data_IF_952616943895
#
_entry.id   IF_952616943895
#
_cell.length_a   1.000
_cell.length_b   1.000
_cell.length_c   1.000
_cell.angle_alpha   90.00
_cell.angle_beta   90.00
_cell.angle_gamma   90.00
#
_symmetry.space_group_name_H-M   'P 1'
#
loop_
_entity.id
_entity.type
_entity.pdbx_description
1 polymer ?
#
# COMPACT_ATOMS: atom_id res chain seq x y z
N UNK A 1 7.89 -14.74 23.43
CA UNK A 1 6.13 -15.05 23.43
C UNK A 1 5.55 -15.00 22.50
N UNK A 2 5.49 -14.24 21.10
CA UNK A 2 4.42 -14.44 20.26
C UNK A 2 4.65 -15.68 19.52
N UNK A 3 5.69 -16.28 19.63
CA UNK A 3 5.98 -17.75 18.75
C UNK A 3 5.13 -18.75 19.30
N UNK A 4 4.67 -18.72 20.38
CA UNK A 4 3.64 -20.54 20.76
C UNK A 4 2.37 -19.77 20.50
N UNK A 5 2.15 -18.26 20.76
CA UNK A 5 0.94 -18.30 20.57
C UNK A 5 0.19 -18.18 18.66
N UNK A 6 1.12 -17.77 17.84
CA UNK A 6 1.01 -18.00 16.23
C UNK A 6 0.82 -19.76 15.66
N UNK A 7 1.50 -20.02 16.33
CA UNK A 7 1.31 -21.82 16.35
C UNK A 7 0.08 -22.06 16.16
N UNK A 8 -0.51 -21.94 17.17
CA UNK A 8 -2.03 -22.70 17.94
C UNK A 8 -2.77 -22.00 17.20
N UNK A 9 -2.78 -20.94 16.54
CA UNK A 9 -4.07 -20.35 15.56
C UNK A 9 -4.59 -20.82 14.64
N UNK A 10 -5.57 -21.02 14.22
CA UNK A 10 -6.28 -21.90 12.66
C UNK A 10 -5.66 -21.29 11.79
N UNK A 11 -5.56 -22.12 10.28
CA UNK A 11 -4.91 -21.69 9.56
C UNK A 11 -5.45 -20.34 8.77
N UNK A 12 -6.77 -20.24 8.86
CA UNK A 12 -7.60 -19.26 8.36
C UNK A 12 -7.33 -17.70 9.10
N UNK A 13 -7.19 -18.37 10.19
CA UNK A 13 -6.74 -16.90 11.12
C UNK A 13 -5.20 -16.49 9.87
N UNK A 14 -4.04 -17.22 10.75
CA UNK A 14 -2.76 -16.75 9.96
C UNK A 14 -3.00 -16.19 8.70
N UNK A 15 -4.00 -16.51 7.64
CA UNK A 15 -3.85 -16.14 6.43
C UNK A 15 -4.83 -14.51 6.13
N UNK A 16 -5.83 -14.62 7.55
CA UNK A 16 -6.59 -13.43 7.37
C UNK A 16 -5.39 -12.12 7.63
N UNK A 17 -4.49 -12.62 8.83
CA UNK A 17 -4.09 -11.42 9.51
C UNK A 17 -2.63 -11.06 8.12
N UNK A 18 -2.16 -12.18 7.47
CA UNK A 18 -1.46 -11.40 6.45
C UNK A 18 -2.02 -10.62 5.61
N UNK A 19 -3.29 -11.19 5.10
CA UNK A 19 -4.30 -9.87 4.20
C UNK A 19 -4.56 -8.94 4.72
N UNK A 20 -4.73 -8.72 5.76
CA UNK A 20 -5.11 -7.63 6.57
C UNK A 20 -3.77 -6.73 6.72
N UNK A 21 -2.62 -6.97 7.09
CA UNK A 21 -1.32 -6.34 7.25
C UNK A 21 -0.84 -5.77 5.89
N UNK A 22 -1.24 -6.79 4.14
CA UNK A 22 -1.06 -6.70 3.30
C UNK A 22 -1.71 -5.61 2.81
N UNK A 23 -2.94 -5.35 3.09
CA UNK A 23 -4.12 -4.45 2.56
C UNK A 23 -4.07 -3.05 3.59
N UNK A 24 -3.56 -3.07 4.73
CA UNK A 24 -2.93 -2.13 5.49
C UNK A 24 -1.92 -1.45 5.09
N UNK A 25 -1.40 -2.17 4.79
CA UNK A 25 0.48 -1.75 3.62
C UNK A 25 0.25 -0.78 2.69
N UNK A 26 -0.85 -1.62 1.99
CA UNK A 26 -1.16 -0.84 0.43
C UNK A 26 -1.77 0.39 0.60
N UNK A 27 -3.09 0.82 1.56
CA UNK A 27 -3.69 1.85 1.88
C UNK A 27 -2.63 2.95 2.71
N UNK A 28 -1.79 2.51 2.99
CA UNK A 28 -1.29 3.70 3.97
C UNK A 28 0.00 4.19 2.90
N UNK A 29 0.04 3.46 1.78
CA UNK A 29 1.18 3.48 0.58
C UNK A 29 0.19 4.55 -0.29
N UNK A 30 -0.94 4.32 -0.37
CA UNK A 30 -2.71 5.23 -1.08
C UNK A 30 -2.59 6.75 -0.09
N UNK A 31 -2.68 6.47 0.94
CA UNK A 31 -2.51 7.84 1.42
C UNK A 31 -1.26 8.88 1.87
N UNK A 32 -0.33 8.58 1.95
CA UNK A 32 1.20 8.89 1.53
C UNK A 32 1.42 9.52 0.31
N UNK A 33 0.92 8.70 -0.91
CA UNK A 33 0.66 9.19 -2.48
C UNK A 33 -0.52 10.63 -2.43
N UNK A 34 -1.67 10.18 -1.68
CA UNK A 34 -2.45 11.51 -2.00
C UNK A 34 -1.82 12.69 -1.09
N UNK A 35 -1.71 12.48 -0.06
CA UNK A 35 -0.67 13.88 0.83
C UNK A 35 0.36 14.38 0.52
N UNK A 36 1.12 13.77 -0.63
CA UNK A 36 2.23 14.32 -1.77
C UNK A 36 1.46 15.16 -2.09
N UNK A 37 0.70 14.29 -2.98
CA UNK A 37 0.38 15.00 -4.38
C UNK A 37 -0.79 16.47 -3.81
N UNK A 38 -1.76 16.73 -2.62
CA UNK A 38 -2.39 17.69 -2.21
C UNK A 38 -1.47 18.85 -1.90
N UNK A 39 0.08 18.98 -1.65
CA UNK A 39 0.96 19.67 -1.08
C UNK A 39 1.27 20.17 -2.64
N UNK A 40 1.81 19.32 -3.84
CA UNK A 40 2.42 19.95 -5.00
C UNK A 40 1.04 20.76 -5.58
N UNK A 41 -0.21 20.20 -5.72
CA UNK A 41 -1.26 21.27 -6.01
C UNK A 41 -1.62 22.31 -5.21
N UNK A 42 -1.09 22.54 -4.04
CA UNK A 42 -1.37 24.18 -3.51
C UNK A 42 0.01 25.16 -4.23
N UNK A 43 0.93 24.48 -3.71
CA UNK A 43 2.20 24.90 -4.84
C UNK A 43 1.91 25.66 -6.12
N UNK A 44 1.55 24.36 -6.76
CA UNK A 44 0.72 25.23 -8.40
C UNK A 44 0.34 25.42 -8.57
N UNK A 45 -1.11 25.81 -7.75
CA UNK A 45 -1.91 26.62 -7.39
C UNK A 45 -1.58 28.24 -6.69
N UNK A 46 -0.64 28.18 -5.87
CA UNK A 46 -0.03 29.84 -5.94
C UNK A 46 1.31 30.36 -6.96
N UNK A 47 1.28 29.37 -7.55
CA UNK A 47 2.87 29.92 -8.97
C UNK A 47 1.87 30.37 -9.86
N UNK A 48 0.41 29.75 -9.93
CA UNK A 48 -0.07 29.65 -11.31
C UNK A 48 -1.17 30.72 -11.59
N UNK A 49 -2.02 30.78 -9.93
CA UNK A 49 -2.99 31.71 -9.87
C UNK A 49 -2.43 32.96 -9.01
N UNK A 50 -1.27 33.17 -8.42
CA UNK A 50 -0.93 34.39 -7.55
C UNK A 50 -0.20 34.73 -8.67
N UNK A 51 1.34 34.15 -8.13
CA UNK A 51 2.73 34.55 -8.34
C UNK A 51 3.02 35.16 -9.62
N UNK A 52 2.44 33.79 -10.93
CA UNK A 52 2.69 34.74 -12.33
C UNK A 52 1.69 35.87 -12.90
N UNK A 53 0.68 35.97 -12.35
CA UNK A 53 -0.53 36.52 -12.97
C UNK A 53 0.21 38.19 -12.26
N UNK A 54 0.46 37.82 -10.76
CA UNK A 54 0.88 38.90 -10.06
C UNK A 54 2.13 39.65 -10.73
N UNK A 55 3.29 39.30 -11.21
CA UNK A 55 4.45 39.67 -11.61
C UNK A 55 4.07 40.31 -13.29
N UNK A 56 3.31 39.44 -14.08
CA UNK A 56 2.36 40.09 -15.00
C UNK A 56 1.77 41.02 -15.28
N UNK A 57 1.18 41.67 -14.40
CA UNK A 57 0.19 42.33 -14.05
C UNK A 57 1.26 43.51 -14.19
N UNK A 58 1.87 43.71 -12.91
CA UNK A 58 2.77 44.88 -12.45
C UNK A 58 3.73 45.10 -13.45
N UNK A 59 4.80 44.46 -14.02
CA UNK A 59 5.45 44.60 -15.66
C UNK A 59 3.84 45.77 -16.39
N UNK A 60 3.21 44.99 -16.86
CA UNK A 60 2.63 45.75 -17.50
C UNK A 60 2.14 47.04 -17.37
N UNK A 61 1.44 47.24 -15.81
CA UNK A 61 1.27 48.67 -15.02
C UNK A 61 3.11 49.22 -15.26
N UNK A 62 3.64 49.16 -14.84
CA UNK A 62 5.65 49.63 -14.70
C UNK A 62 5.54 50.11 -16.39
N UNK A 63 5.05 49.26 -17.37
CA UNK A 63 5.66 49.54 -19.00
C UNK A 63 4.20 51.10 -19.19
N UNK A 64 2.87 50.67 -18.83
CA UNK A 64 1.61 51.75 -18.75
C UNK A 64 2.30 53.08 -18.27
N UNK A 65 2.36 52.80 -17.19
CA UNK A 65 2.93 54.21 -16.52
C UNK A 65 4.07 55.17 -17.04
N UNK A 66 4.77 53.90 -17.21
CA UNK A 66 6.39 54.91 -17.94
C UNK A 66 6.12 55.55 -19.27
N UNK A 67 5.48 54.61 -20.32
CA UNK A 67 4.48 54.90 -21.60
C UNK A 67 3.46 56.62 -21.35
N UNK A 68 2.53 56.12 -20.23
CA UNK A 68 2.00 58.01 -20.08
C UNK A 68 2.63 58.73 -19.65
N UNK A 69 4.20 58.50 -18.71
CA UNK A 69 4.58 59.62 -18.97
C UNK A 69 5.59 60.25 -20.04
N UNK A 70 6.08 59.19 -20.56
CA UNK A 70 6.58 59.68 -22.36
C UNK A 70 5.60 60.28 -22.83
N UNK A 71 4.71 59.74 -23.25
CA UNK A 71 3.30 60.94 -23.92
C UNK A 71 3.26 62.11 -23.31
N UNK A 72 3.18 61.98 -22.12
CA UNK A 72 2.77 63.48 -21.33
C UNK A 72 3.72 64.70 -21.78
N UNK A 73 4.95 64.07 -21.68
CA UNK A 73 6.35 64.48 -22.10
C UNK A 73 6.00 65.17 -23.37
N UNK A 74 5.91 63.84 -24.70
CA UNK A 74 5.70 64.11 -25.92
C UNK A 74 4.58 65.48 -26.00
N UNK A 75 3.34 65.51 -25.50
CA UNK A 75 2.22 66.35 -25.60
C UNK A 75 2.60 67.54 -25.36
N UNK A 76 3.52 67.64 -23.86
CA UNK A 76 4.10 69.27 -23.65
C UNK A 76 4.92 69.57 -24.70
N UNK A 77 6.10 69.07 -25.57
CA UNK A 77 6.88 68.96 -26.04
C UNK A 77 6.08 69.41 -27.16
N UNK A 78 5.07 68.70 -27.94
CA UNK A 78 4.96 69.35 -29.61
C UNK A 78 4.29 70.59 -29.34
N UNK A 79 4.72 71.07 -30.85
CA UNK A 79 4.11 71.93 -31.72
C UNK A 79 2.74 71.88 -32.42
N UNK A 80 2.61 70.33 -32.77
CA UNK A 80 1.29 70.66 -34.04
C UNK A 80 0.19 69.83 -32.46
N UNK A 81 -0.64 71.10 -33.17
CA UNK A 81 -2.49 70.53 -32.51
C UNK A 81 -3.23 69.68 -32.99
N UNK A 82 -2.75 68.91 -33.82
CA UNK A 82 -3.51 67.49 -34.42
C UNK A 82 -2.45 66.12 -33.72
N UNK A 83 -1.37 66.07 -33.34
CA UNK A 83 -0.39 65.44 -32.48
C UNK A 83 -0.90 65.41 -30.95
N UNK A 84 -1.03 66.99 -30.87
CA UNK A 84 -1.37 67.02 -29.32
C UNK A 84 -3.27 66.42 -29.42
N UNK A 85 -3.74 65.92 -30.00
CA UNK A 85 -5.22 65.87 -30.06
C UNK A 85 -5.21 64.11 -29.86
N UNK A 86 -4.42 63.73 -30.64
CA UNK A 86 -3.96 61.87 -30.81
C UNK A 86 -3.66 61.78 -29.50
N UNK A 87 -2.49 62.56 -29.11
CA UNK A 87 -1.99 62.04 -27.85
C UNK A 87 -2.91 62.27 -26.60
N UNK A 88 -3.74 62.98 -26.48
CA UNK A 88 -4.77 63.31 -25.66
C UNK A 88 -5.67 62.30 -25.57
N UNK A 89 -5.97 61.54 -26.77
CA UNK A 89 -6.77 60.17 -26.81
C UNK A 89 -6.07 59.10 -26.09
N UNK A 90 -4.61 59.05 -26.27
CA UNK A 90 -3.74 58.03 -25.93
C UNK A 90 -3.48 58.02 -24.21
N UNK A 91 -3.36 58.99 -23.78
CA UNK A 91 -3.59 59.38 -22.62
C UNK A 91 -4.37 58.98 -21.71
N UNK A 92 -5.61 59.39 -22.00
CA UNK A 92 -6.72 58.78 -21.45
C UNK A 92 -6.86 57.52 -22.11
N UNK A 93 -6.79 56.60 -22.49
CA UNK A 93 -6.37 55.21 -22.81
C UNK A 93 -5.66 54.50 -21.56
N UNK A 94 -4.44 55.08 -21.66
CA UNK A 94 -3.59 54.77 -20.67
C UNK A 94 -3.80 54.55 -19.17
N UNK A 95 -4.52 55.66 -18.94
CA UNK A 95 -4.85 56.41 -17.77
C UNK A 95 -6.07 55.02 -17.78
N UNK A 96 -7.09 54.63 -18.32
CA UNK A 96 -8.14 53.80 -17.88
C UNK A 96 -7.52 52.67 -18.08
N UNK A 97 -6.56 52.03 -18.28
CA UNK A 97 -6.05 50.78 -18.72
C UNK A 97 -5.03 50.39 -17.25
N UNK A 98 -4.25 51.81 -16.99
CA UNK A 98 -3.47 51.48 -15.71
C UNK A 98 -4.32 51.41 -14.41
N UNK A 99 -5.79 52.73 -13.99
CA UNK A 99 -6.79 52.30 -13.16
C UNK A 99 -7.59 51.01 -13.45
N UNK A 100 -7.36 50.13 -14.49
CA UNK A 100 -7.95 48.90 -14.33
C UNK A 100 -6.96 47.29 -14.14
N UNK A 101 -5.91 47.92 -14.19
CA UNK A 101 -4.26 46.91 -14.02
C UNK A 101 -4.50 47.15 -12.43
N UNK A 102 -4.31 48.43 -11.70
CA UNK A 102 -4.50 48.88 -10.26
C UNK A 102 -5.85 47.77 -9.86
N UNK A 103 -6.72 47.60 -10.09
CA UNK A 103 -7.68 46.98 -9.95
C UNK A 103 -7.89 45.55 -10.00
N UNK A 104 -7.62 45.01 -11.00
CA UNK A 104 -7.50 43.59 -11.41
C UNK A 104 -5.96 42.97 -10.41
N UNK A 105 -4.73 43.88 -10.13
CA UNK A 105 -3.99 43.33 -8.94
C UNK A 105 -4.75 42.92 -7.61
N UNK A 106 -5.44 44.09 -7.23
CA UNK A 106 -6.16 43.82 -6.10
C UNK A 106 -6.94 43.43 -6.08
N UNK A 107 -7.62 42.78 -7.38
CA UNK A 107 -8.27 41.35 -7.15
C UNK A 107 -8.12 39.77 -7.07
N UNK A 108 -6.46 40.02 -7.45
CA UNK A 108 -6.36 38.85 -7.37
C UNK A 108 -4.80 38.72 -6.21
N UNK A 109 -4.57 39.73 -5.60
CA UNK A 109 -3.58 39.52 -4.78
C UNK A 109 -4.18 40.29 -3.02
N UNK A 110 -5.89 40.02 -2.91
CA UNK A 110 -6.41 40.99 -2.07
C UNK A 110 -5.84 40.26 -0.53
N UNK A 111 -5.20 39.40 -0.28
CA UNK A 111 -4.76 38.94 0.89
C UNK A 111 -3.82 38.31 1.27
N UNK A 112 -2.22 39.26 0.73
CA UNK A 112 -1.52 39.23 0.58
C UNK A 112 -0.28 40.03 1.27
N UNK A 113 0.84 40.22 1.70
CA UNK A 113 1.96 41.19 2.48
C UNK A 113 1.96 42.32 1.19
N UNK A 114 1.47 42.26 0.10
CA UNK A 114 1.82 43.57 -0.71
C UNK A 114 0.37 44.03 -0.69
N UNK A 115 -0.72 44.19 -0.29
CA UNK A 115 -1.78 44.89 -0.54
C UNK A 115 -1.38 46.05 0.04
N UNK A 116 -0.52 46.58 1.30
CA UNK A 116 -0.16 47.76 1.69
C UNK A 116 0.36 48.36 0.45
N UNK A 117 1.62 47.97 -0.08
CA UNK A 117 2.24 48.13 -1.15
C UNK A 117 1.61 48.81 -2.26
N UNK A 118 0.59 48.18 -3.03
CA UNK A 118 -0.23 48.52 -4.08
C UNK A 118 -1.45 49.41 -3.60
N UNK A 119 -1.92 49.52 -2.53
CA UNK A 119 -2.47 50.39 -1.91
C UNK A 119 -2.26 52.08 -1.93
N UNK A 120 -0.86 51.86 -0.97
CA UNK A 120 0.11 53.09 -1.33
C UNK A 120 0.73 53.63 -2.76
N UNK A 121 0.87 52.34 -3.69
CA UNK A 121 1.19 52.93 -5.16
C UNK A 121 -0.27 53.57 -5.87
N UNK A 122 -1.04 53.30 -5.60
CA UNK A 122 -2.71 54.01 -6.18
C UNK A 122 -2.61 55.36 -5.62
N UNK A 123 -2.68 55.55 -4.22
CA UNK A 123 -2.65 56.90 -3.93
C UNK A 123 -1.34 58.00 -4.27
N UNK A 124 -0.03 57.15 -4.56
CA UNK A 124 0.90 58.34 -4.76
C UNK A 124 0.38 57.94 -6.83
N UNK A 125 0.03 57.05 -7.07
CA UNK A 125 -0.44 57.43 -8.42
C UNK A 125 -1.97 58.55 -8.96
N UNK A 126 -2.60 58.29 -7.90
CA UNK A 126 -3.73 59.17 -8.01
C UNK A 126 -3.44 60.92 -7.68
N UNK A 127 -2.16 60.89 -7.06
CA UNK A 127 -1.50 62.46 -6.87
C UNK A 127 -1.19 62.67 -7.92
N UNK A 128 -0.07 62.02 -8.67
CA UNK A 128 1.01 62.10 -10.14
C UNK A 128 -0.08 62.25 -11.11
N UNK A 129 -1.41 61.75 -10.88
CA UNK A 129 -2.30 61.81 -12.65
C UNK A 129 -3.14 63.32 -12.28
N UNK A 130 -3.65 63.75 -11.05
CA UNK A 130 -4.02 65.25 -10.13
C UNK A 130 -2.92 66.49 -10.68
N UNK A 131 -1.56 66.28 -10.26
CA UNK A 131 -0.99 66.60 -11.10
C UNK A 131 -0.58 66.79 -12.82
N UNK A 132 -0.23 65.54 -13.27
CA UNK A 132 -0.73 65.67 -14.53
C UNK A 132 -1.68 66.44 -15.21
N UNK A 133 -3.06 65.92 -14.86
CA UNK A 133 -4.24 66.86 -15.23
C UNK A 133 -3.88 68.23 -15.37
N UNK A 134 -3.64 68.64 -14.32
CA UNK A 134 -3.08 70.38 -13.65
C UNK A 134 -2.17 70.82 -14.89
N UNK A 135 -1.11 69.92 -15.27
CA UNK A 135 -0.22 70.23 -16.32
C UNK A 135 -0.11 70.40 -17.69
N UNK A 136 -1.05 69.76 -17.67
CA UNK A 136 -2.09 69.01 -19.13
C UNK A 136 -2.90 69.98 -19.74
N UNK A 137 -3.36 70.97 -18.88
CA UNK A 137 -4.54 72.02 -18.94
C UNK A 137 -3.73 73.34 -18.74
N UNK A 138 -2.24 73.38 -18.06
CA UNK A 138 -1.69 75.10 -18.01
C UNK A 138 -1.50 74.96 -19.47
N UNK A 139 -0.52 73.46 -19.76
CA UNK A 139 -0.15 73.27 -21.98
C UNK A 139 -1.49 74.00 -22.63
N UNK A 140 -2.88 73.30 -22.46
CA UNK A 140 -3.29 73.79 -23.41
C UNK A 140 -3.45 75.06 -23.03
N UNK A 141 -3.63 75.75 -22.23
CA UNK A 141 -4.01 77.26 -22.08
C UNK A 141 -3.07 78.19 -22.67
N UNK A 142 -1.48 78.05 -22.30
CA UNK A 142 -0.33 78.25 -22.51
C UNK A 142 1.22 77.62 -22.62
N UNK A 143 1.29 76.89 -24.07
CA UNK A 143 2.41 76.31 -24.25
C UNK A 143 3.67 76.47 -23.34
N UNK A 144 3.55 78.09 -23.38
CA UNK A 144 5.13 78.36 -23.04
C UNK A 144 5.00 78.92 -21.33
N UNK A 145 3.98 78.33 -20.72
CA UNK A 145 4.07 78.73 -19.39
C UNK A 145 4.96 78.10 -18.42
N UNK A 146 5.65 78.98 -17.72
CA UNK A 146 6.93 78.72 -16.67
C UNK A 146 6.29 77.33 -15.77
N UNK A 147 5.15 77.07 -15.48
CA UNK A 147 4.54 76.46 -13.86
C UNK A 147 4.65 74.85 -14.77
N UNK A 148 4.89 74.89 -16.02
CA UNK A 148 4.84 73.54 -16.75
C UNK A 148 5.88 72.76 -16.38
N UNK A 149 7.23 73.21 -15.77
CA UNK A 149 8.06 72.92 -15.86
C UNK A 149 8.40 72.49 -14.30
N UNK A 150 7.86 73.40 -13.26
CA UNK A 150 7.65 73.07 -12.56
C UNK A 150 6.42 71.78 -11.71
N UNK A 151 5.43 71.62 -12.61
CA UNK A 151 4.78 70.37 -12.49
C UNK A 151 5.39 69.38 -12.68
N UNK A 152 6.54 69.45 -13.50
CA UNK A 152 7.39 68.29 -14.59
C UNK A 152 8.03 67.52 -13.40
N UNK A 153 8.39 68.69 -12.62
CA UNK A 153 9.47 68.41 -11.47
C UNK A 153 8.86 67.87 -10.46
N UNK A 154 7.80 68.36 -9.61
CA UNK A 154 6.99 67.99 -8.80
C UNK A 154 6.52 65.89 -9.38
N UNK A 155 5.84 66.04 -10.65
CA UNK A 155 5.16 65.15 -10.71
C UNK A 155 6.44 64.06 -11.24
N UNK A 156 7.77 63.80 -11.19
CA UNK A 156 9.11 63.25 -11.31
C UNK A 156 8.85 62.41 -9.94
N UNK A 157 8.90 62.93 -8.71
CA UNK A 157 9.53 62.25 -7.74
C UNK A 157 8.45 61.11 -7.27
N UNK A 158 7.14 61.29 -7.68
CA UNK A 158 5.59 60.97 -7.10
C UNK A 158 5.55 59.57 -8.60
N UNK A 159 5.90 59.86 -9.59
CA UNK A 159 6.02 58.85 -10.61
C UNK A 159 7.31 57.90 -10.26
N UNK A 160 8.61 58.28 -9.70
CA UNK A 160 9.59 57.01 -9.85
C UNK A 160 8.97 56.65 -8.35
N UNK A 161 8.31 57.35 -7.10
CA UNK A 161 8.03 56.50 -6.02
C UNK A 161 6.75 55.49 -6.04
N UNK A 162 5.65 55.79 -7.12
CA UNK A 162 4.83 54.83 -7.79
C UNK A 162 5.33 53.80 -8.43
N UNK A 163 6.10 53.79 -9.10
CA UNK A 163 6.69 52.70 -10.11
C UNK A 163 8.30 51.54 -9.00
N UNK A 164 8.56 52.73 -7.82
CA UNK A 164 9.43 51.59 -7.20
C UNK A 164 9.07 50.48 -6.44
N UNK A 165 7.53 50.79 -6.32
CA UNK A 165 6.56 50.09 -5.26
C UNK A 165 5.79 49.06 -6.05
N UNK A 166 5.89 49.38 -7.50
CA UNK A 166 5.71 47.94 -8.30
C UNK A 166 7.05 47.11 -8.57
N UNK A 167 7.71 47.61 -8.63
CA UNK A 167 9.22 46.94 -8.21
C UNK A 167 9.17 45.75 -7.26
N UNK A 168 9.01 47.26 -5.85
CA UNK A 168 9.43 46.42 -4.64
C UNK A 168 8.35 45.03 -4.43
N UNK A 169 7.45 45.22 -4.78
CA UNK A 169 5.79 44.07 -5.02
C UNK A 169 6.58 43.41 -6.17
N UNK A 170 7.09 42.92 -7.41
CA UNK A 170 7.77 41.82 -8.00
C UNK A 170 8.72 41.42 -7.44
N UNK A 171 9.98 42.19 -6.88
CA UNK A 171 11.25 41.53 -5.83
C UNK A 171 10.24 40.39 -4.82
N UNK A 172 9.41 41.33 -3.87
CA UNK A 172 8.74 40.11 -2.73
C UNK A 172 8.33 39.35 -3.71
N UNK A 173 7.54 38.90 -4.67
CA UNK A 173 6.90 37.57 -5.07
C UNK A 173 7.65 36.83 -5.57
N UNK A 174 9.04 37.26 -6.22
CA UNK A 174 9.89 36.57 -6.41
C UNK A 174 10.66 35.67 -5.50
N UNK A 175 11.19 36.54 -4.11
CA UNK A 175 11.72 36.10 -3.09
C UNK A 175 10.51 34.89 -2.56
N UNK A 176 9.53 35.23 -2.14
CA UNK A 176 8.06 34.23 -1.85
C UNK A 176 8.44 32.91 -3.01
N UNK A 177 8.18 33.33 -4.10
CA UNK A 177 8.75 32.02 -4.96
C UNK A 177 9.44 31.53 -5.00
N UNK A 178 10.85 31.81 -4.95
CA UNK A 178 12.10 31.51 -4.62
C UNK A 178 12.07 30.61 -3.18
N UNK A 179 11.30 30.85 -2.30
CA UNK A 179 11.44 30.56 -0.66
C UNK A 179 10.58 29.22 -0.91
N UNK A 180 9.45 29.11 -1.31
CA UNK A 180 8.40 28.06 -1.76
C UNK A 180 9.06 26.77 -2.35
N UNK A 181 10.34 27.39 -3.48
CA UNK A 181 10.54 26.17 -4.28
C UNK A 181 12.02 25.17 -3.35
N UNK A 182 12.62 26.72 -2.66
CA UNK A 182 13.97 25.72 -2.17
C UNK A 182 13.19 25.20 -0.81
N UNK A 183 12.37 25.78 -0.01
CA UNK A 183 11.65 25.19 1.06
C UNK A 183 11.00 23.90 1.04
N UNK A 184 10.46 23.55 -0.19
CA UNK A 184 10.04 22.49 -0.64
C UNK A 184 11.22 21.55 -0.85
N UNK A 185 11.69 22.00 -1.60
CA UNK A 185 13.04 20.83 -1.50
C UNK A 185 13.49 20.18 -0.98
N UNK A 186 14.05 20.38 0.15
CA UNK A 186 14.42 19.95 1.49
C UNK A 186 13.43 18.96 2.46
N UNK A 187 12.81 19.78 2.17
CA UNK A 187 10.93 19.09 3.01
C UNK A 187 10.63 17.89 1.82
N UNK A 188 10.33 18.13 0.48
CA UNK A 188 10.66 16.95 -0.37
C UNK A 188 11.54 15.85 -0.44
N UNK A 189 12.79 16.28 -0.06
CA UNK A 189 13.84 15.19 -0.30
C UNK A 189 13.58 14.52 1.74
N UNK A 190 13.15 14.97 2.77
CA UNK A 190 12.73 14.71 4.06
C UNK A 190 11.79 13.55 3.75
N UNK A 191 10.95 13.95 3.58
CA UNK A 191 9.28 13.13 2.91
C UNK A 191 9.52 12.14 2.06
N UNK A 192 10.47 12.00 1.10
CA UNK A 192 11.16 11.17 0.47
C UNK A 192 11.74 10.21 1.36
N UNK A 193 13.12 10.22 1.57
CA UNK A 193 13.45 10.01 2.82
C UNK A 193 13.12 9.27 3.39
N UNK A 194 11.76 9.70 4.34
CA UNK A 194 10.86 9.20 5.19
C UNK A 194 10.13 7.99 4.67
N UNK A 195 9.35 8.02 3.40
CA UNK A 195 8.78 7.27 2.64
C UNK A 195 9.50 5.66 2.19
N UNK A 196 10.90 6.16 2.03
CA UNK A 196 11.79 4.95 1.51
C UNK A 196 11.64 4.24 2.39
N UNK A 197 12.22 4.56 3.48
CA UNK A 197 12.29 3.90 5.16
C UNK A 197 11.13 2.85 5.59
N UNK A 198 10.00 4.13 5.66
CA UNK A 198 8.38 3.17 6.05
C UNK A 198 8.10 2.22 4.91
N UNK A 199 8.43 2.52 3.70
CA UNK A 199 8.38 1.53 2.44
C UNK A 199 9.11 0.38 3.19
N UNK A 200 10.50 0.17 3.18
CA UNK A 200 11.16 -0.68 3.62
C UNK A 200 10.83 -1.64 4.89
N UNK A 201 10.32 -0.77 5.54
CA UNK A 201 10.28 -1.22 6.74
C UNK A 201 8.99 -2.44 6.55
N UNK A 202 7.75 -1.81 5.95
CA UNK A 202 6.44 -2.60 5.67
C UNK A 202 6.94 -3.87 4.88
N UNK A 203 7.38 -3.54 3.40
CA UNK A 203 8.30 -4.85 2.86
C UNK A 203 9.10 -6.08 3.98
N UNK A 204 9.98 -5.78 4.76
CA UNK A 204 10.67 -6.18 5.56
C UNK A 204 9.82 -7.12 6.50
N UNK A 205 8.71 -6.34 7.16
CA UNK A 205 7.84 -6.98 7.81
C UNK A 205 6.52 -7.97 7.29
N UNK A 206 6.51 -7.90 6.02
CA UNK A 206 5.42 -8.42 5.26
C UNK A 206 6.57 -9.77 4.52
N UNK A 207 7.74 -9.51 3.99
CA UNK A 207 8.64 -10.75 3.48
C UNK A 207 9.10 -11.96 5.50
N UNK A 208 9.36 -11.29 6.06
CA UNK A 208 9.27 -11.46 7.25
C UNK A 208 8.68 -12.83 7.68
N UNK A 209 7.54 -12.00 7.77
CA UNK A 209 5.79 -12.96 7.81
C UNK A 209 5.61 -13.66 7.19
N UNK A 210 6.02 -13.33 5.89
CA UNK A 210 5.63 -14.44 4.87
C UNK A 210 6.71 -16.05 5.31
N UNK A 211 7.76 -15.67 5.21
CA UNK A 211 8.78 -16.51 5.50
C UNK A 211 8.03 -17.27 6.82
N UNK A 212 7.98 -16.69 7.63
CA UNK A 212 7.44 -17.52 8.99
C UNK A 212 6.14 -18.06 8.50
N UNK A 213 5.72 -18.09 7.76
CA UNK A 213 4.21 -18.59 7.64
C UNK A 213 4.58 -20.00 7.03
N UNK A 214 5.69 -20.02 5.77
CA UNK A 214 5.89 -20.43 4.71
C UNK A 214 6.22 -22.15 5.81
N UNK A 215 7.25 -21.79 7.42
CA UNK A 215 7.62 -22.49 8.07
C UNK A 215 6.54 -23.10 9.16
N UNK A 216 5.49 -22.31 9.75
CA UNK A 216 4.12 -22.89 10.35
C UNK A 216 3.35 -23.87 9.65
N UNK A 217 2.97 -23.39 8.17
CA UNK A 217 1.99 -24.24 7.23
C UNK A 217 2.70 -24.89 6.55
N UNK A 218 3.39 -24.22 5.26
CA UNK A 218 4.06 -25.01 4.79
C UNK A 218 4.93 -26.46 4.99
N UNK A 219 6.13 -25.89 5.80
CA UNK A 219 6.45 -27.58 6.46
C UNK A 219 5.86 -28.14 7.07
N UNK A 220 5.22 -28.19 7.64
CA UNK A 220 4.19 -29.49 8.50
C UNK A 220 3.20 -29.86 7.65
N UNK A 221 2.68 -29.48 6.57
CA UNK A 221 1.74 -29.90 5.51
C UNK A 221 2.71 -31.08 4.84
N UNK A 222 4.12 -30.16 4.27
CA UNK A 222 4.85 -30.96 3.21
C UNK A 222 5.05 -32.39 4.17
N UNK A 223 5.57 -32.34 5.54
CA UNK A 223 6.10 -33.59 6.65
C UNK A 223 4.53 -34.52 6.69
N UNK A 224 3.35 -34.25 6.85
CA UNK A 224 1.95 -34.58 6.68
C UNK A 224 1.92 -35.88 5.41
N UNK A 225 2.18 -34.76 4.12
CA UNK A 225 2.04 -35.54 3.17
C UNK A 225 3.10 -36.89 2.46
N UNK A 226 4.56 -36.33 2.94
CA UNK A 226 5.67 -37.11 3.07
C UNK A 226 5.36 -38.28 3.60
N UNK A 227 4.64 -37.73 4.93
CA UNK A 227 4.18 -39.73 5.86
C UNK A 227 3.34 -40.09 5.40
N UNK A 228 2.12 -39.60 4.73
CA UNK A 228 0.97 -40.60 4.13
C UNK A 228 1.82 -41.28 3.00
N UNK A 229 2.59 -40.60 2.29
CA UNK A 229 3.01 -41.09 1.00
C UNK A 229 4.07 -42.25 1.43
N UNK A 230 4.54 -42.17 2.63
CA UNK A 230 5.36 -43.52 3.22
C UNK A 230 4.75 -44.69 3.77
N UNK A 231 3.32 -44.06 4.22
CA UNK A 231 2.50 -45.18 5.05
C UNK A 231 1.59 -46.29 3.64
N UNK A 232 1.24 -45.27 2.66
CA UNK A 232 0.78 -45.34 1.32
C UNK A 232 1.58 -47.08 0.84
N UNK A 233 2.99 -46.59 0.96
CA UNK A 233 3.89 -47.73 0.63
C UNK A 233 4.05 -48.73 1.44
N UNK A 234 3.33 -48.79 2.54
CA UNK A 234 3.87 -49.53 3.42
C UNK A 234 4.83 -49.89 4.65
N UNK A 235 5.41 -48.03 4.77
CA UNK A 235 6.17 -47.97 5.77
C UNK A 235 5.74 -47.48 7.02
N UNK A 236 5.10 -48.26 8.07
CA UNK A 236 4.80 -47.74 9.37
C UNK A 236 5.78 -47.31 10.11
N UNK A 237 6.77 -46.69 9.55
CA UNK A 237 7.93 -46.25 10.89
C UNK A 237 8.03 -44.52 10.83
N UNK A 238 6.78 -43.80 10.49
CA UNK A 238 6.38 -42.62 10.36
C UNK A 238 5.98 -42.16 11.91
N UNK A 239 6.53 -40.83 11.85
CA UNK A 239 6.20 -40.09 12.72
C UNK A 239 6.60 -38.44 12.93
N UNK A 240 5.07 -37.89 13.03
CA UNK A 240 5.10 -36.50 12.48
C UNK A 240 4.89 -35.99 14.21
N UNK A 241 6.49 -35.00 14.32
CA UNK A 241 6.20 -34.04 14.75
C UNK A 241 5.87 -32.98 15.28
N UNK A 242 4.86 -32.58 14.97
CA UNK A 242 3.67 -31.39 15.08
C UNK A 242 2.78 -31.33 15.96
N UNK A 243 3.05 -30.86 17.12
CA UNK A 243 1.87 -30.34 18.40
C UNK A 243 1.70 -29.01 18.35
N UNK A 244 0.37 -28.92 17.47
CA UNK A 244 -0.57 -27.73 17.43
C UNK A 244 -1.97 -27.70 17.71
N UNK A 245 -2.41 -26.94 18.07
CA UNK A 245 -4.16 -26.65 18.14
C UNK A 245 -4.82 -26.47 17.42
N UNK A 246 -3.99 -26.29 15.55
CA UNK A 246 -5.18 -26.00 14.60
C UNK A 246 -5.36 -27.04 13.72
N UNK A 247 -5.57 -26.94 12.62
CA UNK A 247 -6.18 -27.81 11.88
C UNK A 247 -4.96 -28.97 11.59
N UNK A 248 -3.71 -28.13 11.39
CA UNK A 248 -2.06 -29.14 11.21
C UNK A 248 -2.05 -30.18 11.87
N UNK A 249 -2.36 -29.30 13.55
CA UNK A 249 -1.68 -30.20 14.16
C UNK A 249 -2.95 -31.65 14.40
N UNK A 250 -4.86 -31.28 14.16
CA UNK A 250 -5.22 -32.38 13.66
C UNK A 250 -5.07 -33.71 13.20
N UNK A 251 -4.65 -33.07 12.23
CA UNK A 251 -4.16 -33.64 10.98
C UNK A 251 -2.71 -34.45 11.48
N UNK A 252 -1.94 -33.90 11.62
CA UNK A 252 -0.77 -34.76 12.22
C UNK A 252 -0.77 -35.54 13.37
N UNK A 253 -1.80 -35.60 14.63
CA UNK A 253 -1.91 -36.61 15.31
C UNK A 253 -2.83 -37.66 14.91
N UNK A 254 -3.92 -37.65 13.77
CA UNK A 254 -4.57 -38.43 13.25
C UNK A 254 -3.77 -39.38 12.12
N UNK A 255 -3.22 -38.81 11.63
CA UNK A 255 -2.03 -39.50 10.74
C UNK A 255 -1.11 -40.49 12.08
N UNK A 256 -0.71 -39.95 13.05
CA UNK A 256 0.04 -40.01 13.74
C UNK A 256 -0.79 -42.07 14.42
N UNK A 257 -2.07 -41.62 14.89
CA UNK A 257 -2.83 -42.59 16.10
C UNK A 257 -3.00 -43.74 14.33
N UNK A 258 -3.40 -43.43 13.38
CA UNK A 258 -3.08 -44.30 12.28
C UNK A 258 -2.51 -45.45 12.16
N UNK A 259 -0.90 -44.88 12.19
CA UNK A 259 0.10 -45.32 11.68
C UNK A 259 0.43 -46.31 12.92
N UNK A 260 -0.28 -45.80 14.04
CA UNK A 260 0.40 -46.24 15.59
C UNK A 260 -1.02 -47.77 15.41
N UNK A 261 -2.43 -47.57 15.04
CA UNK A 261 -3.60 -48.57 14.47
C UNK A 261 -2.67 -49.71 13.33
N UNK A 262 -2.50 -49.21 12.30
CA UNK A 262 -1.65 -50.00 11.52
C UNK A 262 -0.58 -51.38 12.15
N UNK A 263 0.20 -50.31 12.98
CA UNK A 263 1.27 -51.56 12.87
C UNK A 263 0.82 -52.13 14.43
N UNK A 264 -0.35 -52.06 15.16
CA UNK A 264 -0.65 -52.74 16.10
C UNK A 264 -1.53 -53.98 15.48
N UNK A 265 -2.74 -53.81 14.77
CA UNK A 265 -2.78 -54.70 13.25
C UNK A 265 -2.08 -55.57 13.08
N UNK A 266 -0.90 -55.65 12.58
CA UNK A 266 -0.18 -55.96 11.79
C UNK A 266 0.76 -57.11 12.94
N UNK A 267 1.09 -56.30 14.24
CA UNK A 267 1.95 -57.00 14.74
C UNK A 267 0.91 -58.43 16.27
N UNK A 268 -0.69 -57.95 16.16
CA UNK A 268 -1.68 -58.79 16.62
C UNK A 268 -1.71 -60.05 15.34
N UNK A 269 -1.50 -59.42 14.08
CA UNK A 269 -2.29 -60.64 13.19
C UNK A 269 -1.08 -61.59 12.93
N UNK A 270 0.25 -60.86 12.86
CA UNK A 270 1.51 -62.21 12.96
C UNK A 270 1.20 -63.19 14.05
N UNK A 271 1.30 -62.41 15.37
CA UNK A 271 1.44 -62.90 16.33
C UNK A 271 0.13 -64.44 16.39
N UNK A 272 -1.45 -64.21 15.68
CA UNK A 272 -2.34 -65.19 15.37
C UNK A 272 -2.07 -66.22 14.32
N UNK A 273 -1.24 -65.33 13.48
CA UNK A 273 -0.22 -66.74 12.36
C UNK A 273 0.39 -67.87 13.32
N UNK A 274 1.52 -67.15 14.18
CA UNK A 274 2.31 -67.71 14.50
C UNK A 274 1.66 -68.56 15.42
N UNK A 275 0.77 -68.41 16.30
CA UNK A 275 -0.43 -69.11 17.33
C UNK A 275 -0.59 -70.16 16.23
N UNK A 276 -1.43 -70.01 14.86
CA UNK A 276 -1.97 -70.88 14.30
C UNK A 276 -1.52 -72.29 13.82
N UNK A 277 0.07 -71.33 13.44
CA UNK A 277 1.18 -72.09 12.77
C UNK A 277 1.77 -73.04 14.05
N UNK A 278 1.38 -72.54 14.70
CA UNK A 278 2.03 -73.68 16.24
C UNK A 278 0.94 -74.82 16.56
N UNK A 279 -0.19 -74.81 15.90
CA UNK A 279 -1.58 -75.66 16.24
C UNK A 279 -1.76 -74.85 17.45
N UNK A 280 -2.31 -73.36 17.38
CA UNK A 280 -2.98 -73.26 18.84
C UNK A 280 -4.12 -72.34 17.88
N UNK A 281 -5.34 -72.82 17.77
CA UNK A 281 -6.38 -72.45 17.28
C UNK A 281 -7.36 -71.40 17.92
N UNK A 282 -7.21 -71.04 19.41
CA UNK A 282 -7.76 -70.43 20.06
C UNK A 282 -7.39 -69.15 20.14
N UNK A 283 -7.23 -68.27 19.24
CA UNK A 283 -6.64 -67.20 18.80
C UNK A 283 -7.12 -66.45 19.21
N UNK A 284 -6.91 -64.99 20.03
CA UNK A 284 -7.28 -63.86 20.42
C UNK A 284 -6.35 -62.59 19.96
N UNK A 285 -7.25 -61.57 19.72
CA UNK A 285 -6.56 -60.18 19.87
C UNK A 285 -5.76 -59.70 20.87
N UNK A 286 -4.55 -59.19 20.72
CA UNK A 286 -4.38 -58.76 21.90
C UNK A 286 -4.49 -57.41 22.59
N UNK A 287 -4.79 -57.07 21.05
CA UNK A 287 -5.62 -55.10 21.32
C UNK A 287 -6.96 -55.09 20.46
N UNK A 288 -8.07 -55.72 20.86
CA UNK A 288 -9.30 -55.44 19.96
C UNK A 288 -9.94 -54.19 19.79
N UNK A 289 -9.55 -53.57 20.61
CA UNK A 289 -9.64 -52.06 20.33
C UNK A 289 -9.02 -51.36 19.26
N UNK A 290 -8.56 -51.88 18.60
CA UNK A 290 -7.74 -50.92 17.09
C UNK A 290 -8.41 -51.60 16.25
N UNK A 291 -9.18 -52.84 16.17
CA UNK A 291 -10.16 -53.20 14.76
C UNK A 291 -11.17 -52.13 15.26
N UNK A 292 -11.53 -51.37 14.44
CA UNK A 292 -12.76 -50.33 14.54
C UNK A 292 -13.37 -50.32 12.94
N UNK A 293 -14.29 -50.32 12.72
CA UNK A 293 -15.14 -49.76 11.46
C UNK A 293 -14.95 -50.86 10.59
N UNK A 294 -14.13 -50.94 9.53
CA UNK A 294 -13.94 -51.49 8.55
C UNK A 294 -12.80 -52.75 8.79
N UNK A 295 -12.08 -52.34 9.93
CA UNK A 295 -10.73 -53.40 9.98
C UNK A 295 -11.74 -54.58 10.80
N UNK A 296 -12.87 -54.00 11.71
CA UNK A 296 -12.83 -55.46 12.52
C UNK A 296 -13.46 -56.40 11.46
N UNK A 297 -13.52 -56.35 10.18
CA UNK A 297 -14.03 -57.73 9.07
C UNK A 297 -12.62 -58.53 9.02
N UNK A 298 -11.24 -57.82 9.06
CA UNK A 298 -10.10 -58.40 9.15
C UNK A 298 -9.83 -59.51 10.55
N UNK A 299 -10.25 -59.05 11.79
CA UNK A 299 -10.58 -59.72 12.69
C UNK A 299 -11.52 -60.65 12.35
N UNK A 300 -12.81 -60.56 12.30
CA UNK A 300 -13.79 -61.81 11.94
C UNK A 300 -13.25 -62.48 11.20
N UNK A 301 -12.40 -62.19 10.20
CA UNK A 301 -12.01 -63.47 8.98
C UNK A 301 -11.07 -64.07 9.42
N UNK A 302 -9.95 -63.55 10.41
CA UNK A 302 -8.59 -64.59 10.85
C UNK A 302 -9.19 -65.31 12.07
N UNK A 303 -10.05 -65.03 12.55
CA UNK A 303 -10.52 -65.92 14.05
C UNK A 303 -11.20 -66.73 13.28
N UNK A 304 -12.28 -66.67 12.34
CA UNK A 304 -12.89 -67.52 11.34
C UNK A 304 -12.38 -68.29 10.85
N UNK A 305 -11.32 -68.08 10.76
CA UNK A 305 -10.08 -69.27 9.37
C UNK A 305 -9.49 -70.22 10.66
N UNK A 306 -9.10 -69.39 11.54
CA UNK A 306 -8.89 -70.40 12.71
C UNK A 306 -9.71 -71.51 13.16
N UNK A 307 -10.76 -71.16 13.41
CA UNK A 307 -11.85 -72.25 13.97
C UNK A 307 -12.26 -73.20 12.54
N UNK A 308 -12.00 -72.55 11.73
CA UNK A 308 -12.34 -73.57 9.93
C UNK A 308 -10.96 -74.62 9.95
N UNK A 309 -10.04 -74.08 10.65
CA UNK A 309 -8.52 -75.23 11.03
C UNK A 309 -8.56 -76.09 11.81
N UNK A 310 -8.78 -75.71 12.85
CA UNK A 310 -9.32 -76.56 14.28
C UNK A 310 -10.59 -77.37 13.45
N UNK A 311 -11.82 -77.30 13.20
CA UNK A 311 -12.70 -78.34 12.87
C UNK A 311 -11.86 -79.69 11.89
N UNK A 312 -10.97 -78.69 10.79
CA UNK A 312 -10.41 -79.54 9.72
C UNK A 312 -9.47 -80.82 10.62
N UNK A 313 -8.46 -79.85 11.30
CA UNK A 313 -7.13 -80.89 12.44
C UNK A 313 -8.13 -81.80 13.01
N UNK A 314 -9.60 -81.34 13.49
CA UNK A 314 -10.32 -82.53 14.21
C UNK A 314 -10.85 -83.61 13.73
N UNK A 315 -11.03 -82.98 12.61
CA UNK A 315 -12.08 -84.31 11.57
C UNK A 315 -11.11 -85.44 11.20
N UNK A 316 -9.61 -84.59 10.70
CA UNK A 316 -8.63 -84.86 10.23
C UNK A 316 -8.02 -86.70 11.29
N UNK A 317 -8.05 -86.08 12.54
CA UNK A 317 -7.70 -87.14 13.70
C UNK A 317 -8.75 -88.30 13.36
N UNK A 318 -10.04 -87.98 13.73
CA UNK A 318 -11.00 -89.04 13.65
C UNK A 318 -10.88 -90.09 12.46
N UNK A 319 -10.78 -89.55 11.46
CA UNK A 319 -10.94 -90.11 10.20
C UNK A 319 -9.88 -91.23 9.98
N UNK A 320 -8.47 -90.81 10.58
CA UNK A 320 -7.01 -91.73 10.64
C UNK A 320 -7.39 -92.66 11.73
N UNK A 321 -8.06 -92.38 13.26
CA UNK A 321 -8.53 -93.57 13.84
C UNK A 321 -9.46 -94.27 13.53
N UNK A 322 -10.59 -94.04 12.85
CA UNK A 322 -11.25 -94.77 12.03
C UNK A 322 -10.65 -95.55 11.11
N UNK A 323 -9.66 -95.19 10.73
CA UNK A 323 -8.94 -96.18 9.59
C UNK A 323 -8.09 -97.16 10.23
N UNK A 324 -7.71 -96.77 11.14
CA UNK A 324 -6.35 -97.87 11.91
C UNK A 324 -7.24 -98.82 12.64
N UNK A 325 -8.06 -98.43 13.34
CA UNK A 325 -9.63 -99.60 13.66
C UNK A 325 -9.74 -100.62 12.91
N UNK A 326 -10.47 -100.22 11.30
CA UNK A 326 -11.00 -100.68 10.33
C UNK A 326 -9.75 -102.01 9.52
N UNK A 327 -7.93 -100.99 9.71
CA UNK A 327 -7.52 -102.15 9.05
C UNK A 327 -6.58 -103.15 10.49
N UNK A 328 -6.76 -103.10 11.63
CA UNK A 328 -6.55 -103.56 12.86
C UNK A 328 -7.94 -104.75 12.56
N UNK A 329 -9.43 -104.25 12.37
CA UNK A 329 -10.05 -105.34 12.22
C UNK A 329 -10.34 -105.99 10.93
N UNK A 330 -9.41 -105.58 9.92
CA UNK A 330 -9.06 -106.39 8.76
C UNK A 330 -7.80 -107.68 8.66
N UNK A 331 -7.59 -106.97 9.78
CA UNK A 331 -6.12 -108.02 10.14
C UNK A 331 -6.43 -109.09 11.46
N UNK A 332 -7.46 -108.90 11.91
CA UNK A 332 -7.99 -110.18 12.63
C UNK A 332 -8.90 -110.68 11.75
N UNK A 333 -9.74 -110.65 11.06
CA UNK A 333 -10.49 -111.32 10.19
C UNK A 333 -9.57 -112.29 9.24
N UNK A 334 -8.66 -111.84 8.91
CA UNK A 334 -7.62 -112.50 8.21
C UNK A 334 -6.43 -113.86 9.04
N UNK A 335 -6.84 -113.26 10.20
CA UNK A 335 -6.16 -114.63 11.12
C UNK A 335 -7.14 -115.61 11.56
N UNK A 336 -8.17 -115.76 11.27
CA UNK A 336 -8.93 -116.34 11.79
C UNK A 336 -9.81 -117.43 10.61
N UNK A 337 -8.90 -117.59 9.63
CA UNK A 337 -9.04 -118.84 8.35
C UNK A 337 -8.03 -119.40 8.29
#
# INVERSE_FOLDING_TARGET
MNYIRLKNLKVRTKLMLLGAISIAGVLILGIQASVATSRIKQINTDISQYWLPSVVILEDLNTKTSDYRIQEYSYVMSDSEEERRNLEEELHVLREEIWTGIGDYKVHAADKPTRALIDQAEEIWKEYMDCSETMLAVSRANRHDPQIKALFEESHDMFKEGSDLFLDIVEYNEKEAARAGIQDENTYVRYMVGKIIILLLITLMIVGLDIHLMRLIGKPISDITEGIWKVSNGDLRVHIDYDSMDEIGTMAKGLNDLVWRLNTMISDEKQMFDDIGDGEFKIKAQTPQVYRGDFSAVLYEITGMAKRLEERCRDGKSGQEGKNKEQKNKEQKNNEK
#
